data_IF_481625830098
#
_entry.id   IF_481625830098
#
_cell.length_a   1.000
_cell.length_b   1.000
_cell.length_c   1.000
_cell.angle_alpha   90.00
_cell.angle_beta   90.00
_cell.angle_gamma   90.00
#
_symmetry.space_group_name_H-M   'P 1'
#
loop_
_entity.id
_entity.type
_entity.pdbx_description
1 polymer ?
#
# COMPACT_ATOMS: atom_id res chain seq x y z
N UNK A 1 -48.22 -26.51 26.40
CA UNK A 1 -47.16 -26.43 26.21
C UNK A 1 -46.93 -25.98 24.15
N UNK A 2 -46.90 -25.14 24.17
CA UNK A 2 -46.29 -24.57 22.83
C UNK A 2 -44.90 -24.44 22.78
N UNK A 3 -44.52 -25.60 21.75
CA UNK A 3 -43.50 -25.66 21.14
C UNK A 3 -42.63 -24.11 19.91
N UNK A 4 -41.82 -23.36 20.90
CA UNK A 4 -41.19 -22.53 19.72
C UNK A 4 -40.87 -23.18 18.60
N UNK A 5 -40.90 -22.88 17.22
CA UNK A 5 -39.71 -23.02 16.78
C UNK A 5 -38.52 -23.01 16.99
N UNK A 6 -37.95 -23.77 17.09
CA UNK A 6 -35.90 -23.14 16.71
C UNK A 6 -36.07 -22.51 16.04
N UNK A 7 -35.53 -21.97 15.41
CA UNK A 7 -34.26 -20.77 14.85
C UNK A 7 -33.51 -21.78 14.54
N UNK A 8 -33.17 -22.31 13.55
CA UNK A 8 -31.42 -22.79 12.97
C UNK A 8 -30.53 -21.99 13.45
N UNK A 9 -29.18 -22.54 14.68
CA UNK A 9 -28.58 -21.98 15.15
C UNK A 9 -27.76 -20.73 14.76
N UNK A 10 -28.00 -19.78 14.74
CA UNK A 10 -27.19 -18.58 13.96
C UNK A 10 -25.68 -18.72 13.79
N UNK A 11 -24.85 -19.02 12.82
CA UNK A 11 -23.17 -18.49 13.04
C UNK A 11 -22.77 -17.63 13.48
N UNK A 12 -21.63 -17.38 14.32
CA UNK A 12 -21.37 -16.27 15.03
C UNK A 12 -20.60 -15.53 13.83
N UNK A 13 -20.86 -14.32 14.28
CA UNK A 13 -19.86 -13.14 13.60
C UNK A 13 -18.35 -13.62 13.52
N UNK A 14 -17.31 -13.85 12.12
CA UNK A 14 -15.75 -14.04 12.61
C UNK A 14 -15.34 -13.15 13.23
N UNK A 15 -14.41 -13.54 13.88
CA UNK A 15 -13.49 -12.85 15.25
C UNK A 15 -12.39 -12.23 13.81
N UNK A 16 -12.26 -10.91 14.53
CA UNK A 16 -11.17 -9.77 13.64
C UNK A 16 -9.67 -10.67 13.93
N UNK A 17 -9.04 -10.65 12.76
CA UNK A 17 -7.34 -10.58 13.50
C UNK A 17 -6.81 -9.43 14.29
N UNK A 18 -6.23 -9.90 15.33
CA UNK A 18 -6.00 -9.10 16.48
C UNK A 18 -4.78 -7.58 16.22
N UNK A 19 -4.31 -7.92 14.90
CA UNK A 19 -2.82 -6.74 14.30
C UNK A 19 -3.75 -5.92 13.36
N UNK A 20 -4.62 -6.45 12.91
CA UNK A 20 -5.44 -4.93 12.91
C UNK A 20 -5.77 -3.84 13.25
N UNK A 21 -4.73 -2.81 12.59
CA UNK A 21 -5.58 -1.40 13.22
C UNK A 21 -6.14 -0.64 12.25
N UNK A 22 -7.03 0.59 13.29
CA UNK A 22 -7.96 1.85 12.61
C UNK A 22 -7.08 3.03 13.24
N UNK A 23 -7.04 3.60 11.97
CA UNK A 23 -6.17 5.07 12.10
C UNK A 23 -7.14 5.57 11.48
N UNK A 24 -7.03 7.32 11.52
CA UNK A 24 -7.84 8.61 10.87
C UNK A 24 -7.02 8.48 9.58
N UNK A 25 -8.49 8.68 8.54
CA UNK A 25 -7.91 8.68 7.33
C UNK A 25 -8.05 10.24 6.60
N UNK A 26 -7.66 10.68 5.38
CA UNK A 26 -8.36 11.54 4.95
C UNK A 26 -9.64 11.71 5.33
N UNK A 27 -10.14 12.98 5.52
CA UNK A 27 -11.66 13.54 4.97
C UNK A 27 -12.80 13.24 3.82
N UNK A 28 -13.33 12.65 3.66
CA UNK A 28 -14.34 12.31 2.52
C UNK A 28 -14.67 13.53 2.03
N UNK A 29 -14.97 13.55 0.49
CA UNK A 29 -15.28 15.02 -0.15
C UNK A 29 -16.26 15.98 -0.01
N UNK A 30 -16.94 14.94 1.26
CA UNK A 30 -18.04 15.62 2.20
C UNK A 30 -17.63 16.72 3.45
N UNK A 31 -16.79 16.28 3.91
CA UNK A 31 -15.77 17.07 5.25
C UNK A 31 -15.90 15.53 6.38
N UNK A 32 -16.78 14.81 6.08
CA UNK A 32 -16.91 13.69 7.34
C UNK A 32 -15.16 12.95 7.38
N UNK A 33 -15.02 12.78 8.83
CA UNK A 33 -13.50 11.90 9.08
C UNK A 33 -13.62 11.15 8.38
N UNK A 34 -12.72 10.13 7.23
CA UNK A 34 -12.48 9.12 6.98
C UNK A 34 -11.44 8.38 7.95
N UNK A 35 -11.91 7.29 7.34
CA UNK A 35 -11.20 6.23 8.43
C UNK A 35 -10.36 4.97 7.06
N UNK A 36 -8.81 4.42 8.02
CA UNK A 36 -8.29 3.52 7.22
C UNK A 36 -8.56 2.10 8.12
N UNK A 37 -8.40 0.97 7.84
CA UNK A 37 -8.16 -0.33 8.34
C UNK A 37 -6.57 -0.75 7.55
N UNK A 38 -5.92 -0.90 8.56
CA UNK A 38 -4.91 -1.33 8.00
C UNK A 38 -4.36 -2.85 8.37
N UNK A 39 -4.28 -3.22 7.50
CA UNK A 39 -3.70 -4.61 7.32
C UNK A 39 -2.11 -5.13 7.27
N UNK A 40 -1.41 -5.00 8.69
CA UNK A 40 0.44 -5.03 8.60
C UNK A 40 1.33 -6.07 8.62
N UNK A 41 -0.08 -7.57 7.90
CA UNK A 41 0.54 -8.46 7.23
C UNK A 41 0.94 -8.31 5.67
N UNK A 42 -0.22 -7.85 5.20
CA UNK A 42 -0.40 -7.71 3.81
C UNK A 42 0.34 -5.92 3.30
N UNK A 43 0.56 -4.84 4.60
CA UNK A 43 0.49 -3.44 4.65
C UNK A 43 0.03 -2.84 3.64
N UNK A 44 -1.03 -3.27 3.20
CA UNK A 44 -2.23 -2.58 2.64
C UNK A 44 -3.14 -1.54 4.22
N UNK A 45 -3.80 -0.49 3.42
CA UNK A 45 -4.86 0.27 3.86
C UNK A 45 -6.46 0.27 2.94
N UNK A 46 -6.98 -0.08 3.68
CA UNK A 46 -8.44 -0.15 3.21
C UNK A 46 -9.28 0.95 3.62
N UNK A 47 -10.16 1.41 2.90
CA UNK A 47 -10.75 3.15 2.98
C UNK A 47 -12.20 2.34 3.60
N UNK A 48 -12.35 3.13 5.19
CA UNK A 48 -13.60 2.72 5.68
C UNK A 48 -14.80 4.04 5.87
N UNK A 49 -16.13 3.93 5.50
CA UNK A 49 -16.79 4.51 5.71
C UNK A 49 -17.31 4.63 6.69
N UNK A 50 -17.94 6.02 7.71
CA UNK A 50 -17.99 6.22 9.08
C UNK A 50 -18.84 5.00 9.27
N UNK A 51 -20.04 4.33 8.35
CA UNK A 51 -20.42 3.67 9.20
C UNK A 51 -20.13 2.20 9.11
N UNK A 52 -18.74 2.08 8.28
CA UNK A 52 -18.38 0.82 8.18
C UNK A 52 -17.51 0.78 9.36
N UNK A 53 -16.75 1.71 10.13
CA UNK A 53 -15.91 2.50 10.86
C UNK A 53 -16.73 1.85 12.29
N UNK A 54 -18.12 2.19 12.18
CA UNK A 54 -18.64 2.51 13.46
C UNK A 54 -19.23 1.31 14.07
N UNK A 55 -19.37 0.20 12.73
CA UNK A 55 -19.88 -1.14 12.85
C UNK A 55 -18.39 -1.68 13.09
N UNK A 56 -17.49 -1.87 12.63
CA UNK A 56 -16.14 -2.40 12.94
C UNK A 56 -15.72 -2.40 14.63
N UNK A 57 -15.59 -1.25 14.82
CA UNK A 57 -15.66 -0.68 16.31
C UNK A 57 -16.25 -1.37 17.63
N UNK A 58 -17.81 -1.78 17.16
CA UNK A 58 -18.24 -2.26 17.92
C UNK A 58 -18.14 -4.29 17.52
N UNK A 59 -17.40 -4.45 16.38
CA UNK A 59 -17.35 -5.56 16.01
C UNK A 59 -17.05 -6.81 17.42
N UNK A 60 -18.14 -7.79 17.40
CA UNK A 60 -18.04 -8.86 18.58
C UNK A 60 -18.05 -10.48 17.86
N UNK A 61 -17.27 -11.66 18.07
CA UNK A 61 -17.74 -13.08 17.59
C UNK A 61 -18.67 -13.50 18.31
N UNK A 62 -20.15 -12.35 17.81
CA UNK A 62 -21.39 -12.95 18.49
C UNK A 62 -22.27 -13.16 17.68
N UNK A 63 -23.50 -14.30 17.64
CA UNK A 63 -24.25 -14.31 16.58
C UNK A 63 -25.31 -12.87 16.07
N UNK A 64 -25.36 -12.80 14.49
CA UNK A 64 -25.74 -11.42 14.15
C UNK A 64 -27.29 -10.85 15.45
N UNK A 65 -27.86 -11.63 15.48
CA UNK A 65 -29.42 -11.20 16.43
C UNK A 65 -28.67 -10.23 17.34
N UNK A 66 -28.04 -10.81 18.67
CA UNK A 66 -27.35 -10.97 19.80
C UNK A 66 -26.73 -9.32 19.26
N UNK A 67 -25.82 -9.57 18.23
CA UNK A 67 -24.86 -8.14 18.09
C UNK A 67 -25.70 -6.87 18.09
N UNK A 68 -26.72 -7.05 16.70
CA UNK A 68 -28.06 -6.28 16.58
C UNK A 68 -28.74 -5.93 17.96
N UNK A 69 -29.32 -6.60 18.65
CA UNK A 69 -29.98 -6.20 20.06
C UNK A 69 -29.19 -5.10 20.86
N UNK A 70 -27.96 -5.75 21.06
CA UNK A 70 -26.88 -4.87 21.62
C UNK A 70 -26.73 -3.73 21.28
N UNK A 71 -26.64 -3.36 20.00
CA UNK A 71 -25.67 -2.36 19.29
C UNK A 71 -26.91 -1.39 18.79
N UNK A 72 -28.10 -1.52 18.91
CA UNK A 72 -30.04 -1.14 18.86
C UNK A 72 -29.88 -0.23 20.11
N UNK A 73 -29.51 -1.12 21.38
CA UNK A 73 -29.78 -0.47 22.49
C UNK A 73 -28.30 0.64 23.15
N UNK A 74 -27.56 0.90 22.72
CA UNK A 74 -26.70 1.21 22.70
C UNK A 74 -26.06 2.71 21.81
N UNK A 75 -26.69 2.60 20.79
CA UNK A 75 -26.33 3.35 19.92
C UNK A 75 -27.42 3.85 18.91
N UNK A 76 -27.31 5.07 18.18
CA UNK A 76 -28.60 5.70 17.12
C UNK A 76 -28.01 5.29 15.64
N UNK A 77 -27.46 4.49 15.93
CA UNK A 77 -27.50 3.83 13.78
C UNK A 77 -28.40 2.97 13.69
N UNK A 78 -28.93 2.68 12.80
CA UNK A 78 -30.16 1.68 12.66
C UNK A 78 -29.43 0.91 11.46
N UNK A 79 -28.76 -0.20 11.32
CA UNK A 79 -28.30 -1.29 11.17
C UNK A 79 -28.86 -2.83 10.88
N UNK A 80 -28.61 -3.10 9.53
CA UNK A 80 -29.81 -4.46 9.31
C UNK A 80 -28.92 -5.46 9.54
N UNK A 81 -29.52 -6.68 9.29
CA UNK A 81 -28.59 -7.92 9.24
C UNK A 81 -28.21 -8.06 7.82
N UNK A 82 -28.56 -6.85 6.67
CA UNK A 82 -27.75 -7.44 5.18
C UNK A 82 -26.32 -6.24 5.39
N UNK A 83 -25.96 -5.14 6.57
CA UNK A 83 -24.97 -4.62 6.80
C UNK A 83 -24.44 -5.46 7.10
N UNK A 84 -24.43 -6.63 7.99
CA UNK A 84 -23.55 -7.22 8.83
C UNK A 84 -23.03 -8.23 8.11
N UNK A 85 -23.81 -8.77 7.27
CA UNK A 85 -23.31 -9.83 6.28
C UNK A 85 -22.95 -9.21 4.90
N UNK A 86 -22.97 -8.24 4.43
CA UNK A 86 -21.91 -7.46 3.35
C UNK A 86 -20.45 -7.06 4.20
N UNK A 87 -20.60 -6.59 5.41
CA UNK A 87 -19.24 -6.52 6.28
C UNK A 87 -18.56 -7.83 6.39
N UNK A 88 -19.22 -8.91 6.72
CA UNK A 88 -18.74 -10.21 6.77
C UNK A 88 -18.04 -10.75 5.45
N UNK A 89 -18.53 -10.71 4.74
CA UNK A 89 -18.14 -10.55 3.48
C UNK A 89 -16.94 -10.03 2.57
N UNK A 90 -16.87 -8.57 2.89
CA UNK A 90 -15.47 -7.66 2.90
C UNK A 90 -14.88 -8.38 3.63
N UNK A 91 -14.83 -9.12 4.60
CA UNK A 91 -13.84 -9.39 6.18
C UNK A 91 -13.44 -10.51 5.60
N UNK A 92 -13.94 -11.29 4.71
CA UNK A 92 -13.20 -12.89 4.48
C UNK A 92 -12.86 -12.36 3.07
N UNK A 93 -13.51 -11.58 2.53
CA UNK A 93 -12.82 -11.45 0.87
C UNK A 93 -10.99 -10.55 1.02
N UNK A 94 -10.93 -9.97 2.19
CA UNK A 94 -9.76 -9.59 2.50
C UNK A 94 -9.08 -10.07 3.05
N UNK A 95 -9.53 -11.48 3.38
CA UNK A 95 -8.58 -12.07 5.15
C UNK A 95 -8.14 -11.56 6.48
N UNK A 96 -8.69 -11.28 6.90
CA UNK A 96 -8.99 -9.71 7.33
C UNK A 96 -9.54 -10.64 9.21
N UNK A 97 -9.90 -11.41 8.77
CA UNK A 97 -10.70 -12.77 10.27
C UNK A 97 -9.61 -13.52 10.65
N UNK A 98 -9.74 -14.28 11.81
CA UNK A 98 -9.14 -15.59 12.10
C UNK A 98 -10.04 -16.85 11.56
N UNK A 99 -9.52 -17.96 10.69
CA UNK A 99 -10.24 -18.38 10.59
C UNK A 99 -10.60 -19.50 11.74
N UNK A 100 -12.09 -19.71 11.94
CA UNK A 100 -12.32 -19.99 13.38
C UNK A 100 -11.82 -21.77 13.06
N UNK A 101 -11.96 -22.18 14.30
CA UNK A 101 -11.69 -23.69 14.35
C UNK A 101 -12.28 -25.24 14.15
N UNK A 102 -13.27 -24.55 13.10
CA UNK A 102 -14.26 -25.67 12.76
C UNK A 102 -14.91 -25.12 11.70
N UNK A 103 -14.37 -24.12 10.74
CA UNK A 103 -14.53 -23.77 9.37
C UNK A 103 -13.94 -24.81 8.06
N UNK A 104 -14.67 -26.12 7.88
CA UNK A 104 -13.90 -26.97 6.45
C UNK A 104 -12.92 -26.04 5.63
N UNK A 105 -11.96 -26.63 5.39
CA UNK A 105 -11.11 -26.32 4.26
C UNK A 105 -11.84 -26.32 2.99
N UNK A 106 -12.82 -26.99 2.57
CA UNK A 106 -13.90 -27.20 1.43
C UNK A 106 -14.36 -25.84 1.60
N UNK A 107 -14.90 -24.84 2.19
CA UNK A 107 -15.53 -23.43 1.94
C UNK A 107 -14.76 -22.48 1.68
N UNK A 108 -13.30 -22.96 2.38
CA UNK A 108 -12.40 -21.59 2.05
C UNK A 108 -11.86 -21.66 0.44
N UNK A 109 -11.66 -22.97 0.10
CA UNK A 109 -11.48 -23.10 -0.99
C UNK A 109 -12.40 -22.87 -2.28
N UNK A 110 -14.05 -23.52 -1.81
CA UNK A 110 -14.82 -22.98 -2.38
C UNK A 110 -15.21 -21.14 -2.85
N UNK A 111 -14.75 -20.35 -1.59
CA UNK A 111 -14.79 -18.65 -1.58
C UNK A 111 -13.67 -18.41 -2.35
N UNK A 112 -12.37 -19.15 -2.40
CA UNK A 112 -11.52 -18.55 -2.66
C UNK A 112 -11.80 -18.72 -4.50
N UNK A 113 -12.36 -19.50 -4.96
CA UNK A 113 -13.20 -20.00 -6.46
C UNK A 113 -14.25 -18.92 -6.98
N UNK A 114 -14.82 -18.37 -5.82
CA UNK A 114 -16.04 -17.52 -6.37
C UNK A 114 -14.97 -15.86 -6.40
N UNK A 115 -14.17 -15.87 -5.25
CA UNK A 115 -14.04 -14.49 -5.52
C UNK A 115 -12.56 -14.32 -6.44
N UNK A 116 -11.99 -15.31 -7.38
CA UNK A 116 -11.19 -15.29 -7.88
C UNK A 116 -11.74 -14.19 -9.80
N UNK A 117 -11.37 -13.58 -9.45
CA UNK A 117 -12.00 -12.57 -11.37
C UNK A 117 -11.32 -14.22 -12.26
N UNK A 118 -11.81 -14.40 -13.59
CA UNK A 118 -11.97 -15.16 -14.85
C UNK A 118 -10.35 -14.76 -14.72
N UNK A 119 -9.86 -15.85 -15.14
CA UNK A 119 -8.25 -15.90 -15.42
C UNK A 119 -7.72 -15.06 -16.79
N UNK A 120 -8.28 -14.83 -17.50
CA UNK A 120 -8.26 -13.58 -18.58
C UNK A 120 -8.24 -12.41 -17.89
N UNK A 121 -8.62 -12.11 -16.95
CA UNK A 121 -8.90 -10.42 -16.20
C UNK A 121 -7.22 -10.67 -15.48
N UNK A 122 -6.86 -12.12 -14.57
CA UNK A 122 -5.99 -12.11 -13.50
C UNK A 122 -4.83 -11.92 -14.59
N UNK A 123 -4.84 -12.81 -15.71
CA UNK A 123 -3.50 -12.11 -16.86
C UNK A 123 -3.46 -11.07 -17.07
N UNK A 124 -4.58 -10.59 -17.69
CA UNK A 124 -4.69 -8.93 -18.27
C UNK A 124 -4.16 -8.25 -17.20
N UNK A 125 -4.29 -8.20 -15.60
CA UNK A 125 -4.25 -7.45 -14.63
C UNK A 125 -2.11 -7.67 -14.64
N UNK A 126 -2.13 -9.25 -13.92
CA UNK A 126 -0.82 -9.56 -13.23
C UNK A 126 0.40 -9.54 -14.76
N UNK A 127 -0.33 -9.49 -16.29
CA UNK A 127 1.09 -9.52 -16.81
C UNK A 127 1.26 -8.07 -17.41
N UNK A 128 0.14 -6.70 -17.06
CA UNK A 128 0.53 -5.93 -17.43
C UNK A 128 0.73 -4.87 -16.07
N UNK A 129 0.59 -5.41 -14.48
CA UNK A 129 1.33 -4.94 -13.64
C UNK A 129 1.63 -5.56 -12.62
N UNK A 130 2.83 -5.98 -12.40
CA UNK A 130 3.48 -6.83 -10.84
C UNK A 130 4.47 -6.37 -10.43
N UNK A 131 4.80 -6.61 -9.19
CA UNK A 131 5.75 -5.63 -8.25
C UNK A 131 6.74 -7.05 -7.20
N UNK A 132 7.87 -7.16 -7.69
CA UNK A 132 8.71 -7.80 -7.22
C UNK A 132 9.42 -7.24 -6.23
N UNK A 133 9.05 -7.19 -5.21
CA UNK A 133 9.63 -6.83 -4.04
C UNK A 133 11.44 -7.13 -3.83
N UNK A 134 12.90 -6.31 -3.92
CA UNK A 134 13.61 -6.81 -4.07
C UNK A 134 14.62 -7.03 -2.24
N UNK A 135 14.32 -5.87 -2.03
CA UNK A 135 15.01 -5.16 -0.77
C UNK A 135 14.34 -4.74 0.13
N UNK A 136 14.03 -5.61 1.32
CA UNK A 136 13.84 -4.56 2.87
C UNK A 136 14.31 -3.19 3.53
N UNK A 137 14.87 -1.82 2.69
CA UNK A 137 15.80 -0.86 3.29
C UNK A 137 15.63 -0.46 4.37
N UNK A 138 14.97 -0.92 5.57
CA UNK A 138 14.75 0.03 6.91
C UNK A 138 15.74 -0.13 7.63
N UNK A 139 16.59 -0.81 7.50
CA UNK A 139 17.89 -1.19 8.04
C UNK A 139 18.89 -0.75 8.20
N UNK A 140 19.15 -0.44 6.26
CA UNK A 140 20.30 0.15 5.76
C UNK A 140 19.96 1.94 5.74
N UNK A 141 18.50 2.03 5.62
CA UNK A 141 18.28 3.87 5.85
C UNK A 141 18.74 4.46 7.01
N UNK A 142 18.45 3.45 8.47
CA UNK A 142 18.47 3.87 9.43
C UNK A 142 20.28 3.74 9.97
N UNK A 143 21.01 3.04 8.94
CA UNK A 143 22.12 3.22 9.41
C UNK A 143 22.85 3.98 8.40
N UNK A 144 22.51 4.23 7.39
CA UNK A 144 23.20 5.62 6.82
C UNK A 144 22.41 6.58 6.69
N UNK A 145 21.29 6.93 7.21
CA UNK A 145 20.93 8.21 7.62
C UNK A 145 21.22 9.68 8.20
N UNK A 146 22.75 9.04 8.94
CA UNK A 146 23.17 10.51 9.48
C UNK A 146 24.46 11.13 8.27
N UNK A 147 24.32 10.28 7.67
CA UNK A 147 25.67 10.51 6.50
C UNK A 147 25.02 11.52 5.25
N UNK A 148 23.19 11.08 5.04
CA UNK A 148 22.50 11.14 3.94
C UNK A 148 22.33 13.06 4.31
N UNK A 149 21.88 13.12 5.81
CA UNK A 149 21.19 14.44 6.74
C UNK A 149 21.49 15.37 6.26
N UNK A 150 23.04 15.66 6.11
CA UNK A 150 23.76 16.76 5.48
C UNK A 150 22.89 17.25 4.17
N UNK A 151 23.18 16.17 3.19
CA UNK A 151 21.98 16.68 1.64
C UNK A 151 21.17 16.91 1.47
N UNK A 152 20.46 17.26 3.18
CA UNK A 152 19.23 18.05 3.19
C UNK A 152 19.26 19.10 3.48
N UNK A 153 20.78 19.67 4.03
CA UNK A 153 20.93 21.41 4.30
C UNK A 153 20.41 22.08 3.64
N UNK A 154 20.02 23.48 3.74
CA UNK A 154 20.27 24.30 2.70
C UNK A 154 21.11 25.05 2.50
N UNK A 155 22.91 24.44 2.85
CA UNK A 155 23.69 25.23 2.69
C UNK A 155 24.00 24.16 1.69
N UNK A 156 23.64 22.65 1.53
CA UNK A 156 23.84 21.96 0.22
C UNK A 156 22.99 22.37 -1.00
N UNK A 157 21.95 23.05 -0.70
CA UNK A 157 21.08 22.78 -1.78
C UNK A 157 21.54 24.27 -2.41
N UNK A 158 21.89 25.36 -1.95
CA UNK A 158 22.90 26.26 -2.31
C UNK A 158 24.11 26.35 -3.25
N UNK A 159 25.19 25.62 -2.63
CA UNK A 159 26.14 24.58 -3.16
C UNK A 159 25.87 23.89 -4.61
N UNK A 160 24.63 23.00 -4.32
CA UNK A 160 23.97 22.85 -5.61
C UNK A 160 23.49 23.75 -6.60
N UNK A 161 23.00 24.17 -6.53
CA UNK A 161 22.49 25.23 -7.21
C UNK A 161 23.89 26.01 -7.87
N UNK A 162 24.61 26.69 -6.94
CA UNK A 162 25.89 27.30 -7.88
C UNK A 162 26.22 25.94 -8.75
N UNK A 163 26.54 25.52 -8.30
CA UNK A 163 27.69 23.94 -9.18
C UNK A 163 26.71 23.84 -10.45
N UNK A 164 25.45 23.88 -10.47
CA UNK A 164 24.78 23.55 -11.50
C UNK A 164 24.92 25.22 -12.31
N UNK A 165 24.44 26.07 -12.19
CA UNK A 165 24.60 27.10 -12.80
C UNK A 165 26.10 27.22 -13.37
N UNK A 166 27.27 27.34 -12.98
CA UNK A 166 29.09 27.20 -13.24
C UNK A 166 28.63 25.98 -14.28
N UNK A 167 28.33 24.95 -14.13
CA UNK A 167 28.57 23.97 -14.91
C UNK A 167 27.40 24.23 -16.42
N UNK A 168 26.49 24.97 -16.09
CA UNK A 168 25.84 25.41 -17.89
C UNK A 168 26.23 26.09 -18.20
N UNK A 169 27.34 27.30 -17.55
CA UNK A 169 28.45 28.18 -18.33
C UNK A 169 29.16 27.75 -19.01
N UNK A 170 29.72 26.38 -18.83
CA UNK A 170 30.72 25.88 -19.09
C UNK A 170 30.44 25.25 -20.08
N UNK A 171 29.11 24.59 -20.08
CA UNK A 171 28.99 23.93 -20.97
C UNK A 171 28.33 24.79 -22.43
N UNK A 172 27.79 26.28 -22.36
CA UNK A 172 27.69 27.38 -23.02
C UNK A 172 29.39 28.04 -23.66
N UNK A 173 29.86 27.84 -22.52
CA UNK A 173 31.66 28.45 -23.51
C UNK A 173 32.19 27.21 -24.44
N UNK A 174 31.71 26.00 -23.95
CA UNK A 174 32.49 24.76 -25.06
C UNK A 174 31.29 24.22 -25.74
N UNK A 175 30.01 25.01 -26.64
CA UNK A 175 29.38 24.14 -27.03
C UNK A 175 29.50 23.81 -27.78
N UNK A 176 30.92 23.34 -29.15
CA UNK A 176 31.32 22.92 -29.87
C UNK A 176 31.78 21.42 -29.49
N UNK A 177 32.44 22.00 -28.43
CA UNK A 177 32.93 20.46 -27.89
C UNK A 177 32.04 19.51 -27.53
N UNK A 178 31.05 20.01 -26.67
CA UNK A 178 30.07 19.58 -26.20
C UNK A 178 29.18 18.54 -27.53
N UNK A 179 28.44 19.39 -27.94
CA UNK A 179 27.95 18.80 -29.52
C UNK A 179 28.76 17.86 -29.76
N UNK A 180 29.97 17.68 -30.13
CA UNK A 180 30.70 16.49 -30.72
C UNK A 180 30.78 15.23 -30.00
N UNK A 181 30.78 15.51 -28.68
CA UNK A 181 30.95 14.84 -27.94
C UNK A 181 29.04 13.82 -27.48
N UNK A 182 28.25 14.58 -27.89
CA UNK A 182 26.99 14.24 -27.59
C UNK A 182 26.75 13.10 -28.84
N UNK A 183 26.99 13.11 -29.98
CA UNK A 183 27.28 12.37 -30.77
C UNK A 183 27.45 11.07 -30.56
N UNK A 184 28.59 11.21 -29.71
CA UNK A 184 29.43 9.95 -29.34
C UNK A 184 28.75 8.67 -28.40
N UNK A 185 27.44 9.38 -27.70
CA UNK A 185 26.35 8.42 -27.11
C UNK A 185 25.64 7.82 -28.17
N UNK A 186 25.47 8.29 -29.09
CA UNK A 186 24.52 7.27 -30.03
C UNK A 186 24.98 6.09 -30.61
N UNK A 187 26.44 5.92 -30.57
CA UNK A 187 27.23 4.48 -30.99
C UNK A 187 26.55 3.84 -29.77
N UNK A 188 26.61 2.28 -30.08
CA UNK A 188 26.03 1.20 -29.49
C UNK A 188 26.78 1.13 -28.26
N UNK A 189 28.12 1.44 -28.15
CA UNK A 189 28.83 1.33 -26.93
C UNK A 189 28.38 2.72 -26.13
N UNK A 190 28.18 4.02 -26.45
CA UNK A 190 27.53 5.15 -25.75
C UNK A 190 26.49 5.06 -25.31
N UNK A 191 25.55 4.12 -25.99
CA UNK A 191 23.75 3.76 -25.65
C UNK A 191 24.39 2.51 -24.27
N UNK A 192 25.08 1.60 -24.11
CA UNK A 192 25.23 0.62 -23.23
C UNK A 192 25.69 1.34 -21.88
N UNK A 193 26.72 2.81 -21.77
CA UNK A 193 26.82 3.55 -21.06
C UNK A 193 25.98 4.39 -20.33
N UNK A 194 25.48 5.11 -21.37
CA UNK A 194 23.88 5.62 -21.06
C UNK A 194 22.67 4.98 -20.66
N UNK A 195 22.51 3.86 -20.71
CA UNK A 195 21.62 2.61 -20.13
C UNK A 195 22.12 2.35 -18.81
N UNK A 196 23.17 1.61 -18.51
CA UNK A 196 23.98 1.80 -17.31
C UNK A 196 23.58 3.06 -16.52
N UNK A 197 23.89 4.25 -16.62
CA UNK A 197 23.89 5.53 -16.44
C UNK A 197 22.80 5.54 -15.44
N UNK A 198 21.58 5.37 -16.82
CA UNK A 198 20.33 6.15 -15.88
C UNK A 198 19.43 4.83 -15.31
N UNK A 199 20.35 3.61 -15.13
CA UNK A 199 20.04 2.48 -14.27
C UNK A 199 20.12 3.01 -12.92
N UNK A 200 21.80 3.32 -12.78
CA UNK A 200 22.01 3.83 -11.43
C UNK A 200 21.44 5.15 -11.18
N UNK A 201 21.43 6.03 -12.00
CA UNK A 201 20.30 7.15 -11.16
C UNK A 201 19.29 6.83 -10.41
N UNK A 202 18.32 5.99 -11.51
CA UNK A 202 17.04 5.56 -11.10
C UNK A 202 16.78 4.95 -9.93
N UNK A 203 18.34 3.96 -9.89
CA UNK A 203 18.66 3.39 -7.91
C UNK A 203 18.54 4.76 -6.98
N UNK A 204 19.67 5.15 -7.34
CA UNK A 204 20.03 6.69 -6.74
C UNK A 204 18.41 7.29 -6.41
N UNK A 205 17.47 7.69 -7.31
CA UNK A 205 16.09 8.49 -7.13
C UNK A 205 15.77 7.62 -6.65
N UNK A 206 15.57 6.41 -6.38
CA UNK A 206 14.78 5.75 -5.63
C UNK A 206 14.91 5.46 -3.98
N UNK A 207 16.26 5.44 -3.95
CA UNK A 207 16.85 5.62 -2.94
C UNK A 207 16.61 7.13 -2.19
N UNK A 208 16.65 7.86 -3.16
CA UNK A 208 16.11 9.49 -2.55
C UNK A 208 14.84 9.76 -1.92
N UNK A 209 13.68 8.87 -2.44
CA UNK A 209 12.60 8.76 -1.84
C UNK A 209 12.68 8.23 -0.66
N UNK A 210 13.46 7.03 -0.55
CA UNK A 210 13.14 6.33 0.66
C UNK A 210 14.14 6.53 1.57
N UNK A 211 14.88 7.57 1.47
CA UNK A 211 15.31 8.41 2.41
C UNK A 211 14.56 9.59 2.61
N UNK A 212 13.88 10.51 2.05
CA UNK A 212 12.66 11.58 2.47
C UNK A 212 11.63 10.89 2.89
N UNK A 213 11.31 9.74 3.05
CA UNK A 213 10.10 9.13 3.44
C UNK A 213 10.15 8.84 4.66
N UNK A 214 11.67 7.99 5.00
CA UNK A 214 12.31 8.04 6.83
C UNK A 214 12.62 9.28 7.00
N UNK A 215 13.47 10.38 6.61
CA UNK A 215 13.29 11.53 7.31
C UNK A 215 11.95 12.05 7.80
N UNK A 216 10.93 11.48 7.12
CA UNK A 216 9.38 12.26 7.90
C UNK A 216 8.66 11.38 8.88
N UNK A 217 9.50 10.34 9.29
CA UNK A 217 9.02 8.93 10.03
C UNK A 217 8.53 8.42 9.22
N UNK A 218 7.85 7.92 8.15
CA UNK A 218 7.39 6.85 7.46
C UNK A 218 8.23 5.73 7.20
N UNK A 219 7.62 4.42 7.17
CA UNK A 219 8.36 3.50 7.24
C UNK A 219 8.29 3.10 5.32
N UNK A 220 9.92 2.69 5.05
CA UNK A 220 9.89 1.85 4.03
C UNK A 220 10.20 0.79 3.76
N UNK A 221 8.91 -0.17 3.78
CA UNK A 221 8.97 -1.47 3.98
C UNK A 221 9.55 -2.67 2.94
N UNK A 222 9.28 -1.76 1.26
CA UNK A 222 10.61 -2.63 0.18
C UNK A 222 10.49 -1.84 -0.80
N UNK A 223 11.67 -1.86 -1.64
CA UNK A 223 12.21 -1.32 -2.48
C UNK A 223 12.18 -2.15 -3.51
N UNK A 224 11.63 -2.07 -4.66
CA UNK A 224 11.96 -3.43 -5.30
C UNK A 224 11.79 -3.24 -7.60
N UNK A 225 11.28 -4.23 -8.07
CA UNK A 225 11.21 -3.65 -9.50
C UNK A 225 9.70 -4.28 -9.74
N UNK A 226 8.81 -3.41 -10.47
CA UNK A 226 7.45 -3.37 -11.33
C UNK A 226 7.55 -3.43 -12.57
N UNK A 227 7.13 -4.26 -13.32
CA UNK A 227 6.82 -4.46 -14.46
C UNK A 227 5.78 -4.15 -15.28
N UNK A 228 5.63 -3.12 -15.78
CA UNK A 228 4.70 -2.33 -16.22
C UNK A 228 4.84 -2.56 -18.06
N UNK A 229 4.13 -3.92 -18.61
CA UNK A 229 3.76 -4.40 -19.72
C UNK A 229 5.37 -5.09 -20.48
N UNK A 230 5.59 -5.38 -18.95
CA UNK A 230 7.47 -6.56 -19.65
C UNK A 230 8.33 -5.04 -19.47
N UNK A 231 8.17 -4.10 -19.59
CA UNK A 231 9.13 -3.20 -19.01
C UNK A 231 9.15 -2.93 -17.49
N UNK A 232 10.99 -3.51 -16.78
CA UNK A 232 10.81 -3.20 -15.38
C UNK A 232 11.28 -1.31 -14.98
N UNK A 233 10.57 -1.30 -14.20
CA UNK A 233 10.71 -0.29 -14.12
C UNK A 233 11.10 -0.26 -12.09
N UNK A 234 11.93 -0.04 -11.89
CA UNK A 234 12.36 0.32 -9.82
C UNK A 234 11.37 1.22 -9.29
N UNK A 235 10.66 0.91 -7.80
CA UNK A 235 10.07 1.14 -7.19
C UNK A 235 10.27 1.49 -5.13
N UNK A 236 10.23 2.32 -5.17
CA UNK A 236 10.05 2.32 -3.51
C UNK A 236 8.40 2.69 -2.80
N UNK A 237 8.37 1.47 -1.95
CA UNK A 237 6.91 1.27 -1.41
C UNK A 237 7.22 2.79 -0.54
N UNK A 238 6.01 3.41 -0.74
CA UNK A 238 5.85 4.81 0.24
C UNK A 238 4.55 4.82 0.67
N UNK A 239 3.83 3.26 0.74
CA UNK A 239 2.52 3.77 1.01
C UNK A 239 1.91 3.70 2.69
N UNK A 240 3.11 3.37 3.42
CA UNK A 240 3.06 4.14 4.88
C UNK A 240 3.10 6.03 5.06
N UNK A 241 3.33 6.55 3.80
CA UNK A 241 3.02 8.31 4.05
C UNK A 241 1.89 8.24 3.45
N UNK A 242 0.88 7.47 3.41
CA UNK A 242 -0.39 8.05 3.38
C UNK A 242 -1.47 7.73 4.70
N UNK A 243 -0.29 7.38 6.14
CA UNK A 243 -0.90 7.70 6.94
C UNK A 243 -0.84 8.93 7.50
#
# INVERSE_FOLDING_TARGET
MSQNPEQPPEIPLPALRQDLQILPGVQDRNGAPGWLLFDPVANIFHELSERAFILLSHWKPVPPSIFLTHFATDNDYDFTREDLEEMTGFLYAKKLTNVPAGLMVDDLVAQEIAANPPFYKTIFHKYLFFRVPLVRPQRFLHRFYPFIRPLYSRVFTWITIVCGLIGIWLVLEQWDSFKTTFLHFLTFEGLMYYGLTLAGLKILHELGHAFMAYRYGCRVPTIGVAFLVMFPIMYTDTTDAYR
#
